data_IF_262381588063
#
_entry.id   IF_262381588063
#
_cell.length_a   1.000
_cell.length_b   1.000
_cell.length_c   1.000
_cell.angle_alpha   90.00
_cell.angle_beta   90.00
_cell.angle_gamma   90.00
#
_symmetry.space_group_name_H-M   'P 1'
#
loop_
_entity.id
_entity.type
_entity.pdbx_description
1 polymer ?
#
# COMPACT_ATOMS: atom_id res chain seq x y z
N UNK A 1 3.54 6.36 8.30
CA UNK A 1 2.48 5.03 8.17
C UNK A 1 2.34 4.79 6.92
N UNK A 2 2.46 3.18 6.57
CA UNK A 2 2.20 2.55 5.01
C UNK A 2 1.38 1.83 5.46
N UNK A 3 -0.35 1.41 4.47
CA UNK A 3 -1.15 0.87 4.70
C UNK A 3 -1.51 0.25 3.17
N UNK A 4 -1.62 -0.89 3.25
CA UNK A 4 -2.51 -1.86 1.90
C UNK A 4 -3.81 -1.71 1.47
N UNK A 5 -4.45 -1.26 0.68
CA UNK A 5 -5.55 -0.71 0.22
C UNK A 5 -6.38 -2.06 0.24
N UNK A 6 -5.94 -3.46 -0.08
CA UNK A 6 -6.73 -4.53 0.16
C UNK A 6 -6.19 -5.60 1.09
N UNK A 7 -5.24 -5.04 2.28
CA UNK A 7 -5.15 -5.77 3.70
C UNK A 7 -6.92 -6.12 4.22
N UNK A 8 -7.02 -7.19 4.60
CA UNK A 8 -7.82 -7.84 5.49
C UNK A 8 -7.87 -7.97 6.56
N UNK A 9 -6.38 -7.60 7.10
CA UNK A 9 -6.03 -7.51 8.47
C UNK A 9 -6.41 -6.53 9.15
N UNK A 10 -5.35 -5.71 8.33
CA UNK A 10 -5.24 -3.95 9.09
C UNK A 10 -5.93 -2.68 8.10
N UNK A 11 -7.16 -2.78 8.11
CA UNK A 11 -7.51 -1.85 7.48
C UNK A 11 -7.43 -0.63 7.03
N UNK A 12 -6.99 -0.01 6.16
CA UNK A 12 -6.60 1.49 6.24
C UNK A 12 -6.86 2.49 6.98
N UNK A 13 -8.55 2.47 7.52
CA UNK A 13 -9.09 3.02 8.64
C UNK A 13 -8.23 3.67 9.73
N UNK A 14 -6.96 2.67 10.27
CA UNK A 14 -6.67 2.10 11.25
C UNK A 14 -5.66 2.76 11.14
N UNK A 15 -4.96 3.16 9.94
CA UNK A 15 -3.39 4.02 9.90
C UNK A 15 -3.91 4.87 9.16
N UNK A 16 -5.20 5.93 8.52
CA UNK A 16 -5.62 7.21 8.94
C UNK A 16 -5.92 7.94 10.42
N UNK A 17 -6.54 6.95 11.33
CA UNK A 17 -6.57 7.25 12.62
C UNK A 17 -5.24 7.33 13.07
N UNK A 18 -4.26 6.53 13.54
CA UNK A 18 -2.96 6.37 14.11
C UNK A 18 -2.05 7.89 13.60
N UNK A 19 -2.61 8.18 12.22
CA UNK A 19 -1.37 9.13 11.63
C UNK A 19 -2.00 10.35 12.37
N UNK A 20 -2.87 10.53 12.82
CA UNK A 20 -3.79 12.02 13.77
C UNK A 20 -2.60 12.27 14.53
N UNK A 21 -2.26 11.42 15.39
CA UNK A 21 -1.37 11.36 16.65
C UNK A 21 0.22 11.33 16.09
N UNK A 22 0.58 11.58 14.98
CA UNK A 22 1.79 11.80 14.87
C UNK A 22 2.26 13.07 14.03
N UNK A 23 3.15 14.02 15.33
CA UNK A 23 3.18 15.12 14.44
C UNK A 23 4.24 15.08 13.13
N UNK A 24 4.79 14.29 13.13
CA UNK A 24 6.14 14.31 11.36
C UNK A 24 5.66 13.22 10.60
N UNK A 25 3.98 12.63 10.37
CA UNK A 25 4.05 11.20 10.23
C UNK A 25 3.25 11.73 8.86
N UNK A 26 3.82 10.69 7.89
CA UNK A 26 3.62 10.73 6.54
C UNK A 26 2.78 9.57 6.23
N UNK A 27 1.01 9.53 5.38
CA UNK A 27 0.44 8.42 5.57
C UNK A 27 0.86 8.54 4.10
N UNK A 28 0.68 6.99 4.00
CA UNK A 28 1.10 6.17 2.52
C UNK A 28 0.22 5.13 2.32
N UNK A 29 -1.06 5.05 0.86
CA UNK A 29 -1.28 3.63 0.83
C UNK A 29 -1.11 3.57 -0.48
N UNK A 30 -1.13 1.95 -0.40
CA UNK A 30 -0.85 1.04 -1.57
C UNK A 30 -2.15 0.60 -2.32
N UNK A 31 -2.47 0.93 -3.16
CA UNK A 31 -4.20 0.98 -3.17
C UNK A 31 -4.23 -0.61 -3.51
N UNK A 32 -3.14 -1.17 -4.75
CA UNK A 32 -3.79 -2.73 -4.98
C UNK A 32 -2.63 -3.83 -4.33
N UNK A 33 -1.78 -3.32 -3.35
CA UNK A 33 -1.30 -4.23 -2.61
C UNK A 33 -2.37 -5.07 -1.19
N UNK A 34 -1.92 -6.31 -1.41
CA UNK A 34 -2.65 -6.93 -0.07
C UNK A 34 -1.83 -6.43 1.60
N UNK A 35 -2.12 -7.87 2.35
CA UNK A 35 -1.48 -7.92 3.60
C UNK A 35 0.16 -8.13 3.73
N UNK A 36 1.26 -7.44 2.57
CA UNK A 36 2.30 -7.37 2.62
C UNK A 36 3.45 -6.00 1.72
N UNK A 37 3.54 -5.54 2.71
CA UNK A 37 3.77 -4.13 2.39
C UNK A 37 5.24 -4.08 1.84
N UNK A 38 5.98 -5.57 1.05
CA UNK A 38 7.56 -5.32 1.29
C UNK A 38 7.54 -5.35 -0.78
N UNK A 39 7.59 -4.06 -0.88
CA UNK A 39 7.75 -3.32 -2.42
C UNK A 39 8.81 -2.74 -2.21
N UNK A 40 9.84 -2.49 -3.54
CA UNK A 40 10.87 -1.39 -3.78
C UNK A 40 10.08 -0.23 -3.93
N UNK A 41 9.26 0.14 -3.77
CA UNK A 41 8.64 1.51 -3.31
C UNK A 41 8.17 2.13 -1.89
N UNK A 42 7.96 0.81 -1.34
CA UNK A 42 8.26 0.61 0.29
C UNK A 42 9.62 1.29 1.07
N UNK A 43 10.35 0.37 0.40
CA UNK A 43 11.91 0.28 0.81
C UNK A 43 12.50 1.69 0.07
N UNK A 44 12.27 2.22 -0.62
CA UNK A 44 12.88 3.50 -1.29
C UNK A 44 12.21 4.59 -0.47
N UNK A 45 10.67 4.43 0.29
CA UNK A 45 10.17 5.47 0.89
C UNK A 45 10.84 5.99 2.62
N UNK A 46 11.19 4.40 2.94
CA UNK A 46 11.88 4.42 4.25
C UNK A 46 12.84 4.37 4.48
N UNK A 47 13.55 4.26 3.09
CA UNK A 47 15.31 4.84 3.14
C UNK A 47 15.16 6.38 3.45
N UNK A 48 13.99 6.72 2.80
CA UNK A 48 14.19 8.41 2.15
C UNK A 48 14.12 8.87 3.62
N UNK A 49 12.89 8.47 3.85
CA UNK A 49 12.18 9.27 5.56
C UNK A 49 13.48 8.68 6.52
N UNK A 50 14.07 7.72 6.60
CA UNK A 50 15.14 7.26 7.53
C UNK A 50 16.48 8.24 7.72
N UNK A 51 16.79 8.56 6.16
CA UNK A 51 17.79 9.46 6.37
C UNK A 51 17.76 11.23 6.61
N UNK A 52 16.70 11.31 5.99
CA UNK A 52 15.79 12.89 6.24
C UNK A 52 14.73 12.92 7.33
N UNK A 53 14.17 12.87 7.92
CA UNK A 53 12.72 12.26 8.46
C UNK A 53 12.31 14.06 9.06
N UNK A 54 13.10 14.92 8.36
CA UNK A 54 12.14 16.57 8.52
C UNK A 54 11.66 16.36 7.10
N UNK A 55 12.16 15.65 6.11
CA UNK A 55 11.57 16.00 4.56
C UNK A 55 10.36 14.56 4.56
N UNK A 56 9.31 15.31 3.36
CA UNK A 56 8.79 14.49 3.24
C UNK A 56 9.70 13.63 1.92
N UNK A 57 9.10 11.91 2.17
CA UNK A 57 9.81 11.17 1.04
C UNK A 57 8.79 11.68 -0.07
N UNK A 58 9.34 10.99 -1.23
CA UNK A 58 9.06 10.78 -2.81
C UNK A 58 7.94 9.62 -2.60
N UNK A 59 6.11 9.78 -2.79
CA UNK A 59 5.69 8.70 -2.48
C UNK A 59 4.93 8.13 -3.82
N UNK A 60 5.65 9.09 -5.10
CA UNK A 60 4.69 9.07 -6.54
C UNK A 60 4.76 7.87 -6.69
N UNK A 61 5.45 7.11 -6.20
CA UNK A 61 5.73 5.34 -6.37
C UNK A 61 4.29 4.24 -5.94
N UNK A 62 3.50 4.89 -5.16
CA UNK A 62 2.63 4.21 -4.17
C UNK A 62 1.44 4.34 -5.01
N UNK A 63 1.27 5.75 -5.72
CA UNK A 63 0.20 6.21 -6.59
C UNK A 63 0.24 4.52 -8.13
N UNK A 64 1.33 4.00 -8.12
CA UNK A 64 1.07 3.33 -9.93
C UNK A 64 0.40 2.16 -9.40
N UNK A 65 -0.70 2.16 -9.77
CA UNK A 65 -1.34 0.93 -9.59
C UNK A 65 -1.00 -0.79 -10.31
N UNK A 66 -1.08 -1.38 -9.74
CA UNK A 66 -0.67 -2.78 -10.38
C UNK A 66 -1.90 -3.82 -10.38
N UNK A 67 -2.62 -3.50 -11.06
CA UNK A 67 -4.52 -4.13 -10.73
C UNK A 67 -3.80 -5.71 -10.46
N UNK A 68 -5.08 -6.14 -9.71
CA UNK A 68 -4.81 -7.72 -9.55
C UNK A 68 -5.03 -8.62 -11.40
N UNK A 69 -4.61 -9.01 -11.84
CA UNK A 69 -5.15 -9.39 -13.14
C UNK A 69 -5.98 -10.91 -12.78
N UNK A 70 -7.17 -10.68 -12.99
CA UNK A 70 -8.22 -11.52 -12.92
C UNK A 70 -8.34 -12.69 -14.54
N UNK A 71 -8.11 -14.00 -14.41
CA UNK A 71 -7.99 -14.76 -15.46
C UNK A 71 -8.80 -15.42 -15.29
N UNK A 72 -9.86 -14.69 -15.62
CA UNK A 72 -11.64 -15.28 -15.66
C UNK A 72 -11.59 -16.37 -16.42
N UNK A 73 -10.54 -16.77 -17.72
CA UNK A 73 -10.70 -17.88 -18.94
C UNK A 73 -11.73 -18.78 -17.95
N UNK A 74 -13.12 -18.54 -18.92
CA UNK A 74 -14.44 -19.21 -18.00
C UNK A 74 -13.83 -21.10 -18.83
N UNK A 75 -13.62 -21.83 -17.53
CA UNK A 75 -13.67 -23.21 -17.51
C UNK A 75 -15.00 -23.59 -17.77
N UNK A 76 -15.39 -23.64 -19.59
CA UNK A 76 -16.27 -24.25 -20.09
C UNK A 76 -16.27 -25.64 -20.13
N UNK A 77 -16.45 -26.08 -18.68
CA UNK A 77 -16.96 -28.11 -18.37
C UNK A 77 -18.33 -27.34 -17.39
N UNK A 78 -19.17 -26.91 -17.71
CA UNK A 78 -20.44 -27.95 -16.52
C UNK A 78 -21.33 -27.59 -18.25
N UNK A 79 -21.68 -28.84 -18.66
CA UNK A 79 -22.62 -29.36 -19.38
C UNK A 79 -23.81 -29.78 -18.23
N UNK A 80 -24.55 -29.16 -17.36
CA UNK A 80 -25.64 -29.89 -17.36
C UNK A 80 -26.82 -31.08 -17.87
#
# INVERSE_FOLDING_TARGET
MASDGLDPVRPVRYAIEALKHLENGYGIIFQDDSHALFNSCFFQITEEFYNDPSQKPNTDCSSIRKPIEWNLSVSSQRKI
#
